data_IF_174561229793
#
_entry.id   IF_174561229793
#
_cell.length_a   1.000
_cell.length_b   1.000
_cell.length_c   1.000
_cell.angle_alpha   90.00
_cell.angle_beta   90.00
_cell.angle_gamma   90.00
#
_symmetry.space_group_name_H-M   'P 1'
#
loop_
_entity.id
_entity.type
_entity.pdbx_description
1 polymer ?
#
# COMPACT_ATOMS: atom_id res chain seq x y z
N UNK A 1 -33.36 -17.75 -3.64
CA UNK A 1 -33.12 -15.98 -4.07
C UNK A 1 -31.62 -15.99 -5.14
N UNK A 2 -30.83 -16.92 -4.89
CA UNK A 2 -30.07 -16.58 -5.77
C UNK A 2 -30.21 -16.40 -7.27
N UNK A 3 -30.60 -17.65 -8.25
CA UNK A 3 -30.75 -17.25 -9.30
C UNK A 3 -31.36 -16.25 -10.09
N UNK A 4 -32.93 -15.80 -10.06
CA UNK A 4 -33.08 -14.87 -10.57
C UNK A 4 -32.42 -13.55 -10.76
N UNK A 5 -31.57 -13.46 -9.83
CA UNK A 5 -31.50 -12.35 -9.49
C UNK A 5 -29.60 -11.98 -10.70
N UNK A 6 -29.22 -13.57 -10.50
CA UNK A 6 -28.22 -13.54 -11.83
C UNK A 6 -28.54 -13.79 -12.59
N UNK A 7 -29.27 -13.87 -13.67
CA UNK A 7 -30.43 -14.34 -14.81
C UNK A 7 -30.69 -12.44 -14.96
N UNK A 8 -31.19 -11.55 -14.47
CA UNK A 8 -31.53 -10.31 -14.51
C UNK A 8 -30.44 -9.44 -14.39
N UNK A 9 -29.34 -9.72 -13.59
CA UNK A 9 -28.26 -8.39 -13.53
C UNK A 9 -26.67 -9.19 -13.67
N UNK A 10 -26.93 -10.25 -13.97
CA UNK A 10 -25.55 -10.85 -14.21
C UNK A 10 -24.69 -11.64 -13.01
N UNK A 11 -23.66 -12.04 -13.20
CA UNK A 11 -22.93 -12.55 -11.88
C UNK A 11 -22.53 -11.32 -11.51
N UNK A 12 -22.93 -11.34 -9.96
CA UNK A 12 -22.44 -10.30 -8.87
C UNK A 12 -20.70 -9.91 -9.19
N UNK A 13 -20.36 -8.57 -9.49
CA UNK A 13 -18.77 -8.64 -9.21
C UNK A 13 -17.65 -9.32 -8.21
N UNK A 14 -18.51 -9.40 -7.20
CA UNK A 14 -17.88 -10.05 -5.69
C UNK A 14 -17.98 -11.01 -5.60
N UNK A 15 -18.22 -12.33 -6.27
CA UNK A 15 -18.43 -13.61 -7.13
C UNK A 15 -16.98 -14.36 -7.23
N UNK A 16 -15.91 -13.49 -6.38
CA UNK A 16 -14.78 -14.68 -6.21
C UNK A 16 -14.68 -15.41 -5.60
N UNK A 17 -15.89 -16.53 -5.32
CA UNK A 17 -15.51 -18.11 -4.18
C UNK A 17 -14.52 -18.64 -5.08
N UNK A 18 -13.70 -18.82 -4.69
CA UNK A 18 -12.53 -20.01 -4.89
C UNK A 18 -12.83 -21.49 -5.58
N UNK A 19 -14.60 -21.53 -5.55
CA UNK A 19 -14.59 -23.56 -5.50
C UNK A 19 -15.31 -23.36 -7.19
N UNK A 20 -14.89 -22.86 -8.16
CA UNK A 20 -15.56 -23.39 -9.53
C UNK A 20 -14.13 -23.51 -10.47
N UNK A 21 -13.33 -22.66 -10.45
CA UNK A 21 -12.30 -22.20 -11.17
C UNK A 21 -11.08 -22.04 -10.56
N UNK A 22 -10.08 -22.92 -11.06
CA UNK A 22 -8.43 -23.05 -10.28
C UNK A 22 -7.61 -21.46 -10.19
N UNK A 23 -8.25 -20.32 -10.03
CA UNK A 23 -7.32 -19.68 -9.25
C UNK A 23 -6.33 -19.53 -8.86
N UNK A 24 -5.05 -19.26 -9.44
CA UNK A 24 -3.81 -18.71 -9.11
C UNK A 24 -3.29 -17.13 -9.21
N UNK A 25 -2.62 -16.93 -7.80
CA UNK A 25 -1.87 -15.87 -8.10
C UNK A 25 -0.41 -15.84 -8.42
N UNK A 26 -0.39 -15.04 -9.52
CA UNK A 26 0.91 -14.91 -10.48
C UNK A 26 1.93 -13.55 -10.17
N UNK A 27 3.09 -13.32 -9.75
CA UNK A 27 3.73 -12.18 -9.73
C UNK A 27 4.02 -11.47 -11.14
N UNK A 28 3.13 -10.41 -11.37
CA UNK A 28 3.09 -9.53 -12.26
C UNK A 28 4.13 -8.72 -12.77
N UNK A 29 4.60 -8.18 -11.94
CA UNK A 29 5.78 -7.29 -11.68
C UNK A 29 6.51 -7.22 -10.70
N UNK A 30 7.59 -6.77 -10.44
CA UNK A 30 8.56 -6.52 -9.37
C UNK A 30 9.23 -5.53 -9.64
N UNK A 31 10.04 -4.69 -8.87
CA UNK A 31 10.70 -3.59 -8.60
C UNK A 31 11.24 -3.01 -7.70
N UNK A 32 12.69 -2.49 -7.71
CA UNK A 32 13.26 -1.91 -6.16
C UNK A 32 13.53 -0.57 -6.41
N UNK A 33 13.05 0.12 -5.09
CA UNK A 33 12.83 1.60 -4.87
C UNK A 33 14.00 2.11 -4.03
N UNK A 34 14.72 2.89 -4.42
CA UNK A 34 15.53 3.52 -3.79
C UNK A 34 15.36 4.87 -3.28
N UNK A 35 14.77 5.04 -1.96
CA UNK A 35 14.58 6.69 -1.70
C UNK A 35 15.27 7.12 -1.16
N UNK A 36 15.96 8.51 -1.47
CA UNK A 36 16.35 9.60 -0.80
C UNK A 36 15.53 10.37 0.18
N UNK A 37 16.29 11.25 0.86
CA UNK A 37 15.71 12.11 1.41
C UNK A 37 14.41 13.26 0.56
N UNK A 38 13.75 13.61 1.15
CA UNK A 38 12.95 14.63 0.35
C UNK A 38 12.15 14.16 -0.83
N UNK A 39 12.76 13.01 -1.08
CA UNK A 39 12.28 12.24 -2.52
C UNK A 39 10.56 11.41 -1.76
N UNK A 40 9.60 11.41 -2.48
CA UNK A 40 8.25 10.81 -2.01
C UNK A 40 7.68 10.10 -3.00
N UNK A 41 6.72 9.16 -2.82
CA UNK A 41 5.45 8.25 -3.97
C UNK A 41 4.42 9.40 -3.63
N UNK A 42 3.52 10.19 -4.80
CA UNK A 42 2.72 10.92 -4.60
C UNK A 42 1.43 9.45 -4.14
N UNK A 43 0.13 10.32 -3.76
CA UNK A 43 -1.08 8.98 -3.86
C UNK A 43 -1.55 8.81 -5.68
N UNK A 44 -1.12 7.23 -4.91
CA UNK A 44 -1.39 6.43 -6.40
C UNK A 44 -1.97 5.33 -5.94
N UNK A 45 -2.53 4.59 -6.87
CA UNK A 45 -2.73 2.83 -7.16
C UNK A 45 -2.41 2.19 -8.10
N UNK A 46 -2.45 0.96 -8.31
CA UNK A 46 -2.10 -0.06 -9.11
C UNK A 46 -3.32 -0.86 -9.70
N UNK A 47 -3.32 -1.31 -11.11
CA UNK A 47 -3.86 -1.84 -11.66
C UNK A 47 -3.54 -3.58 -10.90
N UNK A 48 -4.56 -4.73 -11.19
CA UNK A 48 -4.85 -6.35 -10.86
C UNK A 48 -4.76 -6.16 -9.62
N UNK A 49 -5.07 -7.54 -8.79
CA UNK A 49 -5.30 -8.13 -7.52
C UNK A 49 -5.02 -7.57 -6.24
N UNK A 50 -3.50 -7.72 -6.16
CA UNK A 50 -2.90 -7.11 -4.81
C UNK A 50 -1.56 -6.35 -5.46
N UNK A 51 -0.78 -5.52 -4.42
CA UNK A 51 0.14 -4.89 -4.45
C UNK A 51 1.24 -5.17 -2.99
N UNK A 52 1.93 -5.26 -3.05
CA UNK A 52 2.98 -5.15 -2.23
C UNK A 52 4.15 -4.16 -1.96
N UNK A 53 4.57 -3.91 -0.67
CA UNK A 53 6.25 -3.19 -0.43
C UNK A 53 6.52 -4.66 0.78
N UNK A 54 7.78 -4.59 0.53
CA UNK A 54 8.49 -5.39 1.57
C UNK A 54 9.63 -4.49 1.46
N UNK A 55 9.69 -3.97 2.87
CA UNK A 55 11.43 -2.99 3.24
C UNK A 55 12.49 -3.56 3.42
N UNK A 56 13.46 -3.48 3.11
CA UNK A 56 14.67 -3.80 3.39
C UNK A 56 15.79 -3.32 4.01
N UNK A 57 15.35 -1.99 3.78
CA UNK A 57 16.34 -0.93 4.90
C UNK A 57 15.61 0.57 4.95
N UNK A 58 15.27 0.93 6.17
CA UNK A 58 14.53 2.29 6.63
C UNK A 58 15.85 2.63 7.69
N UNK A 59 15.86 4.31 7.01
CA UNK A 59 17.52 4.49 7.77
C UNK A 59 17.17 5.91 8.83
N UNK A 60 15.61 5.74 8.82
CA UNK A 60 15.30 6.54 9.87
C UNK A 60 14.24 6.11 11.30
N UNK A 61 14.07 6.58 12.14
CA UNK A 61 12.63 6.20 13.31
C UNK A 61 11.61 6.95 12.68
N UNK A 62 10.55 6.66 13.15
CA UNK A 62 9.21 7.50 12.58
C UNK A 62 9.34 8.46 14.02
N UNK A 63 9.47 7.92 14.83
CA UNK A 63 9.04 8.72 16.24
C UNK A 63 10.73 10.35 16.25
N UNK A 64 11.44 10.24 15.45
CA UNK A 64 12.69 11.05 15.46
C UNK A 64 11.59 12.23 14.25
N UNK A 65 11.42 11.67 13.08
CA UNK A 65 10.87 12.32 12.02
C UNK A 65 9.99 13.01 12.51
N UNK A 66 8.96 12.83 13.43
CA UNK A 66 7.37 13.19 13.72
C UNK A 66 7.68 14.84 14.83
N UNK A 67 9.11 14.73 15.41
CA UNK A 67 9.37 15.71 15.91
C UNK A 67 10.54 16.41 15.58
N UNK A 68 10.80 16.53 14.26
CA UNK A 68 11.55 17.39 13.11
C UNK A 68 10.70 19.09 13.72
N UNK A 69 11.83 19.99 13.32
CA UNK A 69 11.24 21.24 12.92
C UNK A 69 9.84 21.66 12.36
N UNK A 70 10.03 20.92 11.36
CA UNK A 70 9.30 20.83 10.52
C UNK A 70 7.48 20.53 10.49
N UNK A 71 8.16 19.97 11.34
CA UNK A 71 6.64 19.54 11.92
C UNK A 71 6.19 19.97 12.74
N UNK A 72 6.78 20.91 13.48
CA UNK A 72 6.32 21.61 14.75
C UNK A 72 4.79 22.33 15.05
N UNK A 73 4.69 22.57 13.47
CA UNK A 73 3.18 23.83 13.36
C UNK A 73 2.25 22.80 12.52
N UNK A 74 2.25 21.23 12.74
CA UNK A 74 1.53 20.63 12.08
C UNK A 74 0.87 19.72 13.02
N UNK A 75 -0.22 20.19 12.54
CA UNK A 75 -1.56 18.53 13.41
C UNK A 75 -1.58 17.63 13.12
N UNK A 76 -1.16 17.22 11.97
CA UNK A 76 -0.64 15.98 11.03
C UNK A 76 0.68 15.26 11.53
N UNK A 77 0.85 14.41 12.53
CA UNK A 77 2.24 13.92 12.63
C UNK A 77 2.69 12.80 11.79
N UNK A 78 1.62 11.76 10.78
CA UNK A 78 1.66 10.83 10.09
C UNK A 78 2.01 11.34 9.10
N UNK A 79 2.06 12.01 8.37
CA UNK A 79 2.33 12.67 7.20
C UNK A 79 4.15 12.96 6.95
N UNK A 80 4.98 12.40 7.89
CA UNK A 80 6.58 12.90 7.43
C UNK A 80 6.85 10.75 7.60
N UNK A 81 8.13 10.45 6.53
CA UNK A 81 8.67 9.44 6.54
C UNK A 81 7.94 7.96 6.25
N UNK A 82 6.45 8.07 6.67
CA UNK A 82 5.48 6.77 7.05
C UNK A 82 5.14 6.56 5.29
N UNK A 83 4.75 5.50 5.14
CA UNK A 83 4.33 4.75 4.50
C UNK A 83 2.73 5.33 4.62
N UNK A 84 1.37 4.83 3.76
CA UNK A 84 -0.40 5.62 4.18
C UNK A 84 -0.77 4.58 3.46
N UNK A 85 -2.31 4.69 3.77
CA UNK A 85 -3.38 4.17 3.10
C UNK A 85 -4.24 5.23 3.25
N UNK A 86 -4.91 5.55 1.81
CA UNK A 86 -5.81 6.64 1.98
C UNK A 86 -7.44 6.16 1.31
N UNK A 87 -8.01 6.05 2.16
CA UNK A 87 -9.29 5.47 2.02
C UNK A 87 -10.27 6.49 2.41
N UNK A 88 -11.67 5.91 1.87
CA UNK A 88 -13.00 6.29 2.53
C UNK A 88 -13.43 5.70 3.39
N UNK A 89 -14.02 6.24 4.43
CA UNK A 89 -14.94 5.42 5.38
C UNK A 89 -16.16 5.36 5.52
N UNK A 90 -17.14 4.81 6.34
CA UNK A 90 -18.52 4.20 5.84
C UNK A 90 -19.26 5.99 6.17
N UNK A 91 -19.44 6.81 6.41
CA UNK A 91 -19.44 8.29 6.35
C UNK A 91 -19.30 8.82 4.92
N UNK A 92 -18.57 8.15 4.15
CA UNK A 92 -17.56 8.73 2.89
C UNK A 92 -16.77 9.90 3.06
N UNK A 93 -16.25 10.14 4.53
CA UNK A 93 -14.57 10.86 4.82
C UNK A 93 -13.96 9.82 4.48
N UNK A 94 -12.75 11.73 3.94
CA UNK A 94 -11.30 11.07 3.49
C UNK A 94 -10.81 10.79 4.68
N UNK A 95 -10.12 9.22 4.89
CA UNK A 95 -9.36 9.22 5.92
C UNK A 95 -7.90 8.15 5.27
N UNK A 96 -6.92 8.54 6.54
CA UNK A 96 -5.64 7.89 6.58
C UNK A 96 -5.42 6.36 7.34
N UNK A 97 -4.52 5.89 6.78
CA UNK A 97 -3.95 4.74 7.87
C UNK A 97 -2.64 4.70 7.72
N UNK A 98 -1.56 5.21 8.65
CA UNK A 98 -0.59 5.21 8.51
C UNK A 98 0.38 4.33 9.33
N UNK A 99 1.16 3.55 8.34
CA UNK A 99 2.49 2.76 8.43
C UNK A 99 3.25 3.42 9.41
N UNK A 100 3.65 3.09 10.48
CA UNK A 100 4.98 4.10 11.11
C UNK A 100 6.19 3.26 10.88
N UNK A 101 6.62 4.05 10.32
CA UNK A 101 8.21 3.56 9.61
C UNK A 101 9.64 3.21 10.18
N UNK A 102 10.04 2.48 10.70
CA UNK A 102 11.48 2.15 11.44
C UNK A 102 11.68 0.80 11.47
N UNK A 103 13.15 0.40 11.65
CA UNK A 103 13.95 -0.69 11.26
C UNK A 103 13.03 -2.10 11.60
N UNK A 104 12.17 -1.65 12.58
CA UNK A 104 11.33 -3.10 12.50
C UNK A 104 10.31 -3.20 12.12
N UNK A 105 10.35 -2.40 10.50
CA UNK A 105 9.11 -3.33 9.60
C UNK A 105 10.06 -3.98 7.98
N UNK A 106 11.32 -3.72 8.53
CA UNK A 106 12.78 -4.29 7.58
C UNK A 106 12.25 -6.21 7.46
N UNK A 107 12.80 -6.41 6.44
CA UNK A 107 12.56 -7.67 6.07
C UNK A 107 10.87 -8.26 6.19
N UNK A 108 9.64 -7.38 6.76
CA UNK A 108 8.27 -7.68 6.46
C UNK A 108 7.38 -6.86 5.36
N UNK A 109 6.39 -8.32 4.67
CA UNK A 109 5.84 -7.83 3.74
C UNK A 109 4.78 -7.46 4.08
N UNK A 110 4.41 -5.88 3.70
CA UNK A 110 2.70 -5.33 3.60
C UNK A 110 2.38 -6.17 2.28
N UNK A 111 0.98 -6.76 2.12
CA UNK A 111 0.53 -7.24 1.12
C UNK A 111 -1.15 -6.23 1.13
N UNK A 112 -1.49 -5.78 0.23
CA UNK A 112 -2.51 -4.77 -0.05
C UNK A 112 -3.40 -5.30 -1.29
N UNK A 113 -4.85 -4.90 -1.36
CA UNK A 113 -5.57 -4.43 -2.81
C UNK A 113 -4.92 -3.58 -3.44
N UNK A 114 -4.15 -3.95 -4.45
CA UNK A 114 -3.83 -3.04 -5.70
C UNK A 114 -4.55 -1.96 -5.96
N UNK A 115 -5.65 -1.88 -6.11
CA UNK A 115 -6.61 -0.78 -6.07
C UNK A 115 -7.24 0.65 -4.65
N UNK A 116 -6.26 -0.12 -3.98
CA UNK A 116 -6.59 1.03 -2.74
C UNK A 116 -4.54 2.08 -2.29
N UNK A 117 -5.55 3.25 -2.32
CA UNK A 117 -4.84 4.32 -3.10
C UNK A 117 -3.71 4.32 -1.43
N UNK A 118 -2.19 4.41 -2.17
CA UNK A 118 -1.06 4.66 -0.98
C UNK A 118 -0.41 5.54 -1.19
N UNK A 119 0.48 5.85 -0.29
CA UNK A 119 1.88 7.29 -0.52
C UNK A 119 2.64 7.00 0.29
N UNK A 120 4.33 7.28 -0.36
CA UNK A 120 5.36 7.06 0.81
C UNK A 120 5.77 8.74 0.97
N UNK A 121 5.53 9.19 2.53
CA UNK A 121 6.11 10.34 2.89
C UNK A 121 7.44 10.78 2.54
N UNK A 122 7.98 11.73 2.17
CA UNK A 122 9.60 12.13 2.35
C UNK A 122 10.06 12.01 3.99
N UNK A 123 11.29 11.89 4.14
CA UNK A 123 11.86 11.71 5.34
C UNK A 123 13.03 12.86 5.11
N UNK A 124 13.75 13.38 6.41
CA UNK A 124 14.32 14.13 6.45
C UNK A 124 15.48 13.93 7.12
N UNK A 125 16.75 14.89 6.84
CA UNK A 125 17.94 14.58 8.31
C UNK A 125 18.74 13.40 8.25
N UNK A 126 18.74 12.78 6.81
CA UNK A 126 19.24 11.44 6.53
C UNK A 126 20.08 11.28 5.24
N UNK A 127 21.09 11.24 5.40
CA UNK A 127 21.56 10.73 4.25
C UNK A 127 22.06 9.20 3.42
N UNK A 128 21.25 8.49 4.30
CA UNK A 128 21.25 7.49 3.98
C UNK A 128 19.97 7.16 2.66
N UNK A 129 19.77 5.90 2.43
CA UNK A 129 18.80 5.72 1.50
C UNK A 129 17.82 4.41 1.88
N UNK A 130 16.72 4.45 1.86
CA UNK A 130 15.59 3.65 2.24
C UNK A 130 15.59 2.88 1.03
N UNK A 131 15.49 1.32 0.93
CA UNK A 131 15.42 0.35 0.17
C UNK A 131 14.44 -0.31 0.17
N UNK A 132 13.45 -0.32 -0.35
CA UNK A 132 11.89 -1.52 -0.90
C UNK A 132 11.82 -2.42 -2.09
N UNK A 133 11.91 -3.33 -1.71
CA UNK A 133 11.00 -4.28 -2.77
C UNK A 133 9.86 -4.17 -3.02
N UNK A 134 8.95 -3.77 -4.00
CA UNK A 134 7.69 -3.56 -4.49
C UNK A 134 7.15 -4.51 -5.66
N UNK A 135 5.77 -5.24 -5.59
CA UNK A 135 5.53 -5.66 -6.99
C UNK A 135 4.03 -5.71 -6.86
N UNK A 136 3.57 -6.48 -8.00
CA UNK A 136 1.83 -6.58 -7.74
C UNK A 136 1.67 -7.79 -8.13
N UNK A 137 0.60 -8.21 -8.08
CA UNK A 137 -0.10 -10.06 -8.12
C UNK A 137 -1.33 -9.39 -8.78
N UNK A 138 -1.12 -10.52 -9.99
CA UNK A 138 -2.65 -11.05 -10.86
C UNK A 138 -2.89 -12.23 -10.59
N UNK A 139 -4.67 -11.80 -10.33
CA UNK A 139 -5.06 -13.23 -10.25
C UNK A 139 -5.06 -13.85 -11.84
N UNK A 140 -5.02 -15.04 -11.98
CA UNK A 140 -5.34 -15.48 -13.41
C UNK A 140 -6.10 -16.91 -13.42
N UNK A 141 -6.79 -17.63 -14.38
CA UNK A 141 -7.03 -18.81 -14.29
C UNK A 141 -5.72 -19.94 -14.27
N UNK A 142 -5.83 -20.92 -13.89
CA UNK A 142 -4.91 -22.41 -14.07
C UNK A 142 -5.48 -23.26 -15.19
N UNK A 143 -4.75 -23.29 -16.47
CA UNK A 143 -4.92 -24.31 -16.90
C UNK A 143 -5.78 -25.50 -16.63
#
# INVERSE_FOLDING_TARGET
MTTKYQESYGIPFNYLRTGKENYITVLDSLWVNFQYQHEFNPIHKHSGGYSFVIWMKIPTHYKEQKNLPITNSSANTTSISNFAFIYSDILGGIREFAFNMSDEAEGHLLLFPAGLKHQVYPFYNCDDVRISISGNLGITISE
#
